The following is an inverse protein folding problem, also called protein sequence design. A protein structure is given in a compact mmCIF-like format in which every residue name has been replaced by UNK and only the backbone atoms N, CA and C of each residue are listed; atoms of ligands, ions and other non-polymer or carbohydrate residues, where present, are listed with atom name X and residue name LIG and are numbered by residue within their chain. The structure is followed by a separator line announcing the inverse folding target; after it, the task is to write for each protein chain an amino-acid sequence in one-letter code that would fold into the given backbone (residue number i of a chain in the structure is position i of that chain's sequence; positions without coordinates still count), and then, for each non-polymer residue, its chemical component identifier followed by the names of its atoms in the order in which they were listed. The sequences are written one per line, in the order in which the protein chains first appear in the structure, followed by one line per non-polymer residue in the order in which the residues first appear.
data_IF_363783883280
#
_entry.id   IF_363783883280
#
_cell.length_a   1.000
_cell.length_b   1.000
_cell.length_c   1.000
_cell.angle_alpha   90.00
_cell.angle_beta   90.00
_cell.angle_gamma   90.00
#
_symmetry.space_group_name_H-M   'P 1'
#
loop_
_entity.id
_entity.type
_entity.pdbx_description
1 polymer ?
#
# COMPACT_ATOMS: atom_id res chain seq x y z
N UNK A 1 25.50 -8.69 -7.99
CA UNK A 1 24.50 -10.18 -8.28
C UNK A 1 23.06 -8.83 -8.02
N UNK A 2 23.04 -8.61 -9.52
CA UNK A 2 21.71 -7.72 -8.80
C UNK A 2 20.60 -8.33 -9.51
N UNK A 3 19.07 -8.22 -9.03
CA UNK A 3 18.31 -8.50 -9.26
C UNK A 3 17.18 -7.49 -9.12
N UNK A 4 17.23 -6.50 -8.26
CA UNK A 4 16.72 -5.16 -7.96
C UNK A 4 16.37 -4.40 -8.89
N UNK A 5 16.43 -5.03 -10.57
CA UNK A 5 15.69 -3.85 -11.62
C UNK A 5 14.31 -4.83 -12.07
N UNK A 6 13.30 -4.89 -11.31
CA UNK A 6 12.23 -5.10 -12.48
C UNK A 6 11.35 -4.45 -11.31
N UNK A 7 10.80 -3.55 -12.29
CA UNK A 7 9.38 -2.85 -12.10
C UNK A 7 9.48 -1.35 -11.59
N UNK A 8 10.21 -0.34 -11.68
CA UNK A 8 9.85 0.79 -11.61
C UNK A 8 10.05 1.53 -13.25
N UNK A 9 8.78 1.95 -13.73
CA UNK A 9 8.80 2.35 -15.20
C UNK A 9 10.21 3.49 -15.08
N UNK A 10 10.87 3.49 -16.75
CA UNK A 10 11.98 4.38 -16.68
C UNK A 10 11.56 5.68 -17.13
N UNK A 11 11.66 6.40 -16.05
CA UNK A 11 11.08 7.57 -16.68
C UNK A 11 11.82 8.87 -15.59
N UNK A 12 12.90 9.69 -16.40
CA UNK A 12 13.79 10.66 -15.59
C UNK A 12 13.03 11.85 -15.46
N UNK A 13 13.76 12.13 -14.24
CA UNK A 13 14.68 11.68 -13.46
C UNK A 13 14.10 10.91 -12.56
N UNK A 14 14.40 9.86 -11.79
CA UNK A 14 14.48 8.43 -10.44
C UNK A 14 14.32 9.72 -9.69
N UNK A 15 13.22 9.82 -9.47
CA UNK A 15 12.86 10.64 -8.11
C UNK A 15 12.38 9.30 -7.01
N UNK A 16 12.90 9.50 -5.59
CA UNK A 16 12.93 8.62 -4.83
C UNK A 16 11.59 8.51 -4.42
N UNK A 17 11.29 7.02 -4.89
CA UNK A 17 10.18 6.38 -5.08
C UNK A 17 9.67 5.20 -4.91
N UNK A 18 9.07 4.69 -3.96
CA UNK A 18 8.51 3.36 -3.71
C UNK A 18 7.36 2.78 -3.81
N UNK A 19 6.71 1.30 -3.55
CA UNK A 19 5.59 0.90 -3.38
C UNK A 19 5.42 0.40 -2.10
N UNK A 20 4.16 0.62 -1.63
CA UNK A 20 3.65 0.30 -0.24
C UNK A 20 2.17 -0.89 -0.88
N UNK A 21 2.51 -1.72 -0.11
CA UNK A 21 0.87 -2.76 0.17
C UNK A 21 0.19 -1.97 1.28
N UNK A 22 -1.49 -2.30 1.04
CA UNK A 22 -2.23 -1.66 2.34
C UNK A 22 -3.32 -2.74 1.80
N UNK A 23 -3.43 -4.08 2.75
CA UNK A 23 -4.93 -5.02 2.82
C UNK A 23 -5.50 -4.89 4.36
N UNK A 24 -6.63 -4.92 4.30
CA UNK A 24 -7.47 -5.73 5.66
C UNK A 24 -7.97 -6.91 4.66
N UNK A 25 -7.31 -7.87 5.58
CA UNK A 25 -7.45 -9.41 5.30
C UNK A 25 -8.13 -9.86 6.06
N UNK A 26 -8.92 -11.31 5.50
CA UNK A 26 -9.47 -11.59 6.98
C UNK A 26 -8.53 -12.49 7.81
N UNK A 27 -8.55 -12.70 9.25
CA UNK A 27 -7.82 -13.29 10.01
C UNK A 27 -7.94 -14.92 9.42
N UNK A 28 -6.85 -15.78 9.52
CA UNK A 28 -6.89 -17.41 9.02
C UNK A 28 -8.14 -18.11 9.69
N UNK A 29 -8.23 -16.96 11.39
CA UNK A 29 -9.29 -18.14 12.16
C UNK A 29 -10.52 -17.63 11.91
N UNK A 30 -11.20 -16.96 10.56
CA UNK A 30 -12.28 -16.24 10.55
C UNK A 30 -12.82 -15.34 11.68
N UNK A 31 -11.90 -15.38 12.49
CA UNK A 31 -12.52 -14.38 13.72
C UNK A 31 -11.84 -12.79 13.58
N UNK A 32 -12.33 -11.95 13.00
CA UNK A 32 -12.52 -10.79 12.44
C UNK A 32 -11.25 -10.12 10.75
N UNK A 33 -10.54 -9.43 11.01
CA UNK A 33 -9.40 -8.82 10.24
C UNK A 33 -7.97 -8.87 10.70
N UNK A 34 -7.01 -8.58 9.67
CA UNK A 34 -5.26 -8.43 10.01
C UNK A 34 -5.25 -7.34 9.00
N UNK A 35 -4.87 -6.24 9.55
CA UNK A 35 -4.40 -5.09 8.16
C UNK A 35 -2.96 -5.50 8.46
N UNK A 36 -2.56 -5.69 7.12
CA UNK A 36 -1.15 -5.72 6.30
C UNK A 36 -0.35 -4.29 5.74
N UNK A 37 0.33 -4.48 6.07
CA UNK A 37 1.13 -3.55 5.27
C UNK A 37 2.30 -4.08 5.44
N UNK A 38 3.24 -3.81 4.09
CA UNK A 38 4.13 -3.88 3.23
C UNK A 38 4.64 -2.90 2.52
N UNK A 39 5.79 -2.62 2.25
CA UNK A 39 7.05 -2.00 1.24
C UNK A 39 7.79 -3.21 0.33
N UNK A 40 8.12 -2.52 -0.93
CA UNK A 40 9.52 -3.03 -1.67
C UNK A 40 10.49 -2.77 -0.37
N UNK A 41 10.56 -1.94 -0.01
CA UNK A 41 11.66 -1.54 0.65
C UNK A 41 11.09 -0.94 2.27
N UNK A 42 11.78 0.04 3.37
CA UNK A 42 11.19 0.69 4.52
C UNK A 42 10.20 1.74 3.95
N UNK A 43 10.78 2.29 2.64
CA UNK A 43 10.14 3.56 2.40
C UNK A 43 8.31 3.61 2.17
N UNK A 44 8.42 2.65 1.46
CA UNK A 44 6.83 1.95 0.85
C UNK A 44 6.08 1.59 1.90
N UNK A 45 6.40 1.12 2.84
CA UNK A 45 5.47 0.15 4.18
C UNK A 45 5.19 2.06 5.20
N UNK A 46 6.33 2.87 5.39
CA UNK A 46 6.21 4.09 5.77
C UNK A 46 5.34 5.12 4.84
N UNK A 47 5.07 5.61 3.76
CA UNK A 47 3.83 5.71 3.26
C UNK A 47 2.57 5.29 3.16
N UNK A 48 2.54 4.05 3.46
CA UNK A 48 1.51 3.20 3.38
C UNK A 48 0.88 3.32 4.79
N UNK A 49 1.85 3.98 5.79
CA UNK A 49 1.19 4.58 7.22
C UNK A 49 0.86 5.69 7.01
N UNK A 50 2.13 6.77 5.93
CA UNK A 50 1.46 8.08 5.87
C UNK A 50 -0.18 8.15 4.91
N UNK A 51 0.08 7.59 4.54
CA UNK A 51 -1.54 7.67 3.64
C UNK A 51 -2.74 7.22 4.52
N UNK A 52 -2.66 6.61 5.53
CA UNK A 52 -3.54 5.96 6.66
C UNK A 52 -3.23 7.28 7.58
N UNK A 53 -2.21 7.89 7.99
CA UNK A 53 -2.54 9.14 9.02
C UNK A 53 -3.41 10.61 8.50
N UNK A 54 -3.04 10.35 6.92
CA UNK A 54 -3.62 11.95 6.24
C UNK A 54 -4.86 11.51 5.66
N UNK A 55 -5.43 10.24 5.18
CA UNK A 55 -6.64 10.39 4.06
C UNK A 55 -7.30 9.24 5.06
N UNK A 56 -7.27 8.86 5.96
CA UNK A 56 -7.89 7.43 6.58
C UNK A 56 -9.73 7.61 6.59
N UNK A 57 -10.40 8.59 6.34
CA UNK A 57 -12.01 9.03 6.59
C UNK A 57 -12.07 8.76 5.16
N UNK A 58 -11.39 8.80 4.14
CA UNK A 58 -11.73 9.02 2.81
C UNK A 58 -11.55 7.41 1.95
N UNK A 59 -10.59 6.35 2.75
CA UNK A 59 -10.44 5.41 2.57
C UNK A 59 -11.74 4.55 3.29
N UNK A 60 -11.99 4.85 4.22
CA UNK A 60 -13.20 4.22 5.43
C UNK A 60 -14.16 4.91 4.86
N UNK A 61 -14.45 5.65 4.04
CA UNK A 61 -15.92 6.07 2.83
C UNK A 61 -15.81 5.41 2.23
N UNK A 62 -14.78 4.75 1.33
CA UNK A 62 -14.99 3.62 0.08
C UNK A 62 -15.19 1.96 0.34
N UNK A 63 -14.42 1.72 1.40
CA UNK A 63 -14.59 0.56 1.87
C UNK A 63 -15.21 -0.16 3.29
N UNK A 64 -15.95 0.81 3.88
CA UNK A 64 -16.35 0.63 5.03
C UNK A 64 -15.59 -0.53 6.06
N UNK A 65 -16.55 -1.92 6.05
CA UNK A 65 -16.34 -3.04 7.06
C UNK A 65 -15.12 -4.39 6.22
N UNK A 66 -15.49 -3.93 5.09
CA UNK A 66 -14.73 -4.85 3.63
C UNK A 66 -13.75 -5.36 3.36
N UNK A 67 -13.17 -6.74 3.34
CA UNK A 67 -12.27 -7.10 2.86
C UNK A 67 -11.63 -6.10 1.93
N UNK A 68 -10.13 -5.75 1.37
CA UNK A 68 -9.66 -5.08 0.58
C UNK A 68 -8.40 -5.00 0.40
N UNK A 69 -7.59 -4.88 -0.45
CA UNK A 69 -6.07 -4.85 -1.10
C UNK A 69 -5.84 -3.22 -2.24
N UNK A 70 -4.72 -2.74 -2.22
CA UNK A 70 -3.99 -1.90 -2.53
C UNK A 70 -2.70 -1.74 -2.96
N UNK A 71 -1.90 -0.94 -3.51
CA UNK A 71 -0.77 -0.50 -4.13
C UNK A 71 -0.67 0.93 -3.65
N UNK A 72 0.46 1.24 -3.13
CA UNK A 72 0.07 2.62 -2.25
C UNK A 72 1.72 3.23 -3.39
N UNK A 73 1.86 4.11 -3.79
CA UNK A 73 2.32 5.02 -4.40
C UNK A 73 3.50 5.94 -3.47
N UNK A 74 4.59 5.96 -2.78
CA UNK A 74 5.23 6.59 -2.24
C UNK A 74 6.37 7.81 -2.78
N UNK A 75 6.28 8.90 -2.69
CA UNK A 75 7.34 9.78 -2.99
C UNK A 75 8.09 10.14 -1.99
N UNK A 76 9.35 9.72 -1.57
CA UNK A 76 9.86 10.07 -0.09
C UNK A 76 11.38 10.74 -0.27
N UNK A 77 11.85 11.24 0.91
CA UNK A 77 13.01 12.35 0.79
C UNK A 77 14.42 11.31 1.12
N UNK A 78 15.64 10.81 -0.05
CA UNK A 78 16.26 9.91 0.03
C UNK A 78 17.71 10.42 0.94
N UNK A 79 17.26 11.63 1.70
CA UNK A 79 18.13 11.55 2.65
C UNK A 79 17.73 10.81 4.37
N UNK A 80 16.77 11.06 4.62
CA UNK A 80 15.93 10.74 5.50
C UNK A 80 14.79 9.70 5.50
N UNK A 81 14.86 8.76 4.31
CA UNK A 81 13.86 8.28 4.30
C UNK A 81 12.23 8.21 4.39
N UNK A 82 11.64 9.37 4.75
CA UNK A 82 10.48 10.12 5.41
C UNK A 82 9.47 10.28 4.19
N UNK A 83 8.15 9.93 3.84
CA UNK A 83 7.18 9.88 2.86
C UNK A 83 7.55 11.22 3.19
N UNK A 84 7.28 12.05 2.16
CA UNK A 84 6.91 13.29 1.17
C UNK A 84 4.73 13.25 0.90
N UNK A 85 4.42 12.40 0.19
CA UNK A 85 3.56 11.81 -0.58
C UNK A 85 3.14 10.82 -0.88
N UNK A 86 2.24 10.34 -0.61
CA UNK A 86 1.32 8.74 -0.69
C UNK A 86 -0.17 8.90 -1.18
N UNK A 87 -0.35 7.82 -2.15
CA UNK A 87 -1.09 7.98 -2.73
C UNK A 87 -1.43 6.76 -3.32
N UNK A 88 -3.30 6.46 -3.75
CA UNK A 88 -3.48 4.72 -4.35
C UNK A 88 -2.81 5.13 -5.49
N UNK A 89 -1.82 3.94 -5.80
CA UNK A 89 -1.35 3.64 -7.11
C UNK A 89 -2.17 2.87 -8.33
N UNK A 90 -3.22 2.04 -7.13
CA UNK A 90 -4.72 1.47 -8.32
C UNK A 90 -5.65 1.67 -7.42
N UNK A 91 -6.55 1.61 -8.03
CA UNK A 91 -8.09 1.26 -7.37
C UNK A 91 -7.97 -0.03 -6.20
N UNK A 92 -8.90 0.34 -5.81
CA UNK A 92 -9.08 -0.76 -4.08
C UNK A 92 -9.54 -1.74 -4.70
N UNK A 93 -9.33 -2.59 -4.60
CA UNK A 93 -9.66 -4.45 -4.80
C UNK A 93 -10.38 -4.39 -3.40
N UNK A 94 -11.94 -4.78 -4.14
CA UNK A 94 -12.18 -5.28 -2.80
C UNK A 94 -12.32 -6.76 -2.86
N UNK A 95 -12.32 -7.63 -1.63
CA UNK A 95 -12.16 -9.04 -1.84
C UNK A 95 -13.58 -9.68 -1.67
N UNK A 96 -14.96 -9.25 -1.45
CA UNK A 96 -15.76 -9.62 -1.83
C UNK A 96 -16.39 -10.67 -2.98
N UNK A 97 -16.40 -12.21 -2.51
CA UNK A 97 -16.78 -13.25 -3.43
C UNK A 97 -15.59 -14.00 -3.95
N UNK A 98 -14.86 -14.66 -3.22
CA UNK A 98 -14.15 -15.90 -3.34
C UNK A 98 -14.46 -17.00 -2.06
N UNK A 99 -15.73 -16.79 -1.74
CA UNK A 99 -15.97 -18.08 -0.92
C UNK A 99 -17.28 -18.66 -1.33
N UNK A 100 -17.55 -19.22 -2.25
CA UNK A 100 -18.32 -20.59 -2.13
C UNK A 100 -17.84 -21.72 -2.70
N UNK A 101 -17.08 -22.49 -1.81
CA UNK A 101 -16.44 -23.43 -1.98
C UNK A 101 -16.51 -24.32 -0.66
#
# INVERSE_FOLDING_TARGET
MPWASVVVADLEPSRPHDVGYLGRLPRPDGNGSVLAIAGIHTAGSLGVVHLLTSDLSTLWGQVGERHFSTLVSVEYDPETEEPQSAELLCPLYLHDEETTA
#
